data_IF_115772749093
#
_entry.id   IF_115772749093
#
_cell.length_a   1.000
_cell.length_b   1.000
_cell.length_c   1.000
_cell.angle_alpha   90.00
_cell.angle_beta   90.00
_cell.angle_gamma   90.00
#
_symmetry.space_group_name_H-M   'P 1'
#
loop_
_entity.id
_entity.type
_entity.pdbx_description
1 polymer ?
#
# COMPACT_ATOMS: atom_id res chain seq x y z
N UNK A 1 -4.01 9.11 42.64
CA UNK A 1 -2.63 10.09 42.14
C UNK A 1 -2.63 9.96 41.09
N UNK A 2 -3.61 10.46 40.13
CA UNK A 2 -3.20 10.98 38.77
C UNK A 2 -2.67 11.95 38.57
N UNK A 3 -1.69 12.33 39.60
CA UNK A 3 -0.81 13.38 39.65
C UNK A 3 0.06 13.66 38.99
N UNK A 4 0.84 15.14 38.51
CA UNK A 4 2.34 15.14 37.61
C UNK A 4 3.09 14.59 38.46
N UNK A 5 2.82 14.17 39.70
CA UNK A 5 3.85 13.72 40.56
C UNK A 5 4.24 12.43 40.16
N UNK A 6 3.53 11.69 40.15
CA UNK A 6 3.39 10.19 39.49
C UNK A 6 3.83 10.12 37.81
N UNK A 7 3.82 11.19 37.22
CA UNK A 7 4.76 11.33 35.70
C UNK A 7 5.80 11.91 35.99
N UNK A 8 6.04 12.22 36.96
CA UNK A 8 7.70 12.84 37.18
C UNK A 8 8.40 11.71 37.45
N UNK A 9 7.74 10.79 38.50
CA UNK A 9 8.25 9.46 38.90
C UNK A 9 8.95 8.88 37.76
N UNK A 10 8.21 8.55 36.65
CA UNK A 10 7.74 7.71 36.01
C UNK A 10 8.76 8.00 34.60
N UNK A 11 8.79 9.33 34.43
CA UNK A 11 10.21 9.94 33.64
C UNK A 11 11.07 9.47 33.74
N UNK A 12 11.87 9.47 35.44
CA UNK A 12 12.68 9.40 36.39
C UNK A 12 13.06 7.77 35.92
N UNK A 13 12.05 7.46 36.09
CA UNK A 13 12.38 5.37 35.97
C UNK A 13 12.84 5.25 34.36
N UNK A 14 11.96 6.13 33.71
CA UNK A 14 12.50 6.10 32.12
C UNK A 14 13.86 6.25 32.07
N UNK A 15 14.34 7.46 31.98
CA UNK A 15 15.90 8.11 32.43
C UNK A 15 16.44 7.19 33.49
N UNK A 16 16.64 6.06 34.40
CA UNK A 16 17.13 5.38 34.84
C UNK A 16 17.04 4.24 34.43
N UNK A 17 16.47 3.75 33.45
CA UNK A 17 16.02 2.80 32.89
C UNK A 17 17.33 2.41 31.40
N UNK A 18 17.10 3.65 31.03
CA UNK A 18 17.98 3.67 29.90
C UNK A 18 19.73 4.12 30.53
N UNK A 19 20.11 4.73 31.82
CA UNK A 19 21.17 4.67 31.99
C UNK A 19 22.36 3.64 32.66
N UNK A 20 20.63 2.22 32.83
CA UNK A 20 21.59 1.05 33.22
C UNK A 20 21.28 0.56 32.14
N UNK A 21 21.08 0.74 31.03
CA UNK A 21 21.78 0.27 29.47
C UNK A 21 23.01 -0.31 28.98
N UNK A 22 23.37 -1.40 29.02
CA UNK A 22 24.62 -2.31 28.47
C UNK A 22 25.56 -0.99 27.64
N UNK A 23 26.31 -0.72 28.33
CA UNK A 23 27.77 -0.01 27.84
C UNK A 23 28.03 -0.43 26.33
N UNK A 24 27.91 -1.79 25.71
CA UNK A 24 28.34 -1.89 24.24
C UNK A 24 26.72 -1.51 23.25
N UNK A 25 26.01 0.04 23.80
CA UNK A 25 25.21 0.54 22.69
C UNK A 25 24.17 -0.43 22.36
N UNK A 26 23.92 -1.44 22.14
CA UNK A 26 23.10 -2.58 22.03
C UNK A 26 21.45 -2.58 22.82
N UNK A 27 21.54 -2.46 24.07
CA UNK A 27 20.08 -2.35 24.64
C UNK A 27 19.98 -0.81 24.15
N UNK A 28 20.71 0.52 24.87
CA UNK A 28 20.45 1.60 24.12
C UNK A 28 19.63 1.90 22.96
N UNK A 29 20.22 1.42 22.12
CA UNK A 29 19.40 1.15 20.60
C UNK A 29 18.05 0.98 20.95
N UNK A 30 17.94 -0.43 21.06
CA UNK A 30 16.88 -1.12 21.10
C UNK A 30 15.64 -0.72 22.44
N UNK A 31 16.16 0.36 23.06
CA UNK A 31 15.58 1.01 23.88
C UNK A 31 14.79 2.12 23.45
N UNK A 32 15.55 3.12 22.53
CA UNK A 32 15.09 3.99 21.60
C UNK A 32 14.69 3.94 20.26
N UNK A 33 14.98 2.99 19.66
CA UNK A 33 13.74 1.89 18.97
C UNK A 33 12.35 2.17 19.73
N UNK A 34 11.88 1.65 20.92
CA UNK A 34 11.06 1.22 21.47
C UNK A 34 10.39 2.73 21.89
N UNK A 35 11.41 3.90 21.96
CA UNK A 35 10.42 5.09 22.19
C UNK A 35 10.33 6.06 21.01
N UNK A 36 11.03 5.24 19.68
CA UNK A 36 10.50 6.32 18.65
C UNK A 36 8.96 6.27 17.76
N UNK A 37 8.77 7.41 17.27
CA UNK A 37 7.58 7.32 16.95
C UNK A 37 7.39 6.69 15.57
N UNK A 38 8.75 5.40 15.04
CA UNK A 38 8.45 4.54 13.93
C UNK A 38 7.00 4.05 12.81
N UNK A 39 5.98 3.21 14.45
CA UNK A 39 4.87 3.46 14.14
C UNK A 39 4.12 3.86 13.08
N UNK A 40 4.52 5.30 13.49
CA UNK A 40 3.54 6.19 12.71
C UNK A 40 3.87 6.22 11.56
N UNK A 41 5.19 6.36 10.76
CA UNK A 41 5.67 6.37 9.50
C UNK A 41 5.64 4.87 9.04
N UNK A 42 5.68 4.02 9.36
CA UNK A 42 5.00 2.69 9.14
C UNK A 42 3.53 2.76 8.60
N UNK A 43 2.66 3.10 9.28
CA UNK A 43 1.61 3.23 8.82
C UNK A 43 1.37 3.59 7.41
N UNK A 44 1.87 4.60 7.19
CA UNK A 44 2.06 5.62 6.03
C UNK A 44 2.67 4.77 4.73
N UNK A 45 3.63 4.32 4.83
CA UNK A 45 4.45 3.21 4.17
C UNK A 45 3.89 2.13 3.46
N UNK A 46 2.85 1.71 4.64
CA UNK A 46 2.04 0.47 4.38
C UNK A 46 0.85 0.78 3.89
N UNK A 47 0.13 2.09 3.80
CA UNK A 47 -0.68 2.77 2.79
C UNK A 47 -0.47 2.66 1.30
N UNK A 48 0.95 3.41 1.44
CA UNK A 48 1.69 3.21 0.03
C UNK A 48 1.51 2.04 -0.76
N UNK A 49 2.18 1.11 -0.26
CA UNK A 49 2.07 -0.44 -0.48
C UNK A 49 1.10 -1.05 -0.99
N UNK A 50 -0.10 -0.50 -0.15
CA UNK A 50 -1.70 -1.04 -0.14
C UNK A 50 -2.03 -0.53 -1.60
N UNK A 51 -1.98 0.75 -1.80
CA UNK A 51 -2.38 1.51 -3.02
C UNK A 51 -1.58 0.93 -4.31
N UNK A 52 -0.77 0.40 -3.97
CA UNK A 52 0.29 0.10 -5.20
C UNK A 52 -0.21 -1.30 -5.70
N UNK A 53 -0.34 -2.44 -4.29
CA UNK A 53 -1.45 -3.62 -4.73
C UNK A 53 -2.51 -3.73 -5.22
N UNK A 54 -3.39 -2.43 -4.46
CA UNK A 54 -4.78 -2.29 -5.28
C UNK A 54 -4.85 -1.65 -6.74
N UNK A 55 -3.72 -1.24 -7.11
CA UNK A 55 -3.65 -0.40 -9.02
C UNK A 55 -2.80 -2.13 -9.46
N UNK A 56 -2.38 -2.35 -8.63
CA UNK A 56 -2.12 -3.80 -9.45
C UNK A 56 -3.02 -5.10 -10.09
N UNK A 57 -3.63 -4.84 -8.80
CA UNK A 57 -5.24 -5.64 -8.95
C UNK A 57 -6.16 -5.32 -9.68
N UNK A 58 -6.39 -4.05 -10.02
CA UNK A 58 -7.63 -3.53 -10.80
C UNK A 58 -7.42 -3.74 -12.48
N UNK A 59 -6.43 -2.93 -12.88
CA UNK A 59 -5.86 -2.14 -13.88
C UNK A 59 -5.95 -3.47 -14.89
N UNK A 60 -5.10 -4.71 -14.50
CA UNK A 60 -5.08 -6.03 -15.45
C UNK A 60 -6.55 -6.27 -16.08
N UNK A 61 -7.89 -5.83 -14.79
CA UNK A 61 -8.91 -6.98 -15.41
C UNK A 61 -9.13 -5.31 -16.60
N UNK A 62 -9.16 -4.02 -16.31
CA UNK A 62 -9.22 -3.15 -17.46
C UNK A 62 -8.74 -3.37 -18.98
N UNK A 63 -7.75 -3.72 -18.82
CA UNK A 63 -6.67 -4.46 -19.66
C UNK A 63 -7.07 -5.38 -20.37
N UNK A 64 -7.74 -6.57 -19.61
CA UNK A 64 -8.40 -7.76 -20.36
C UNK A 64 -9.83 -7.39 -20.45
N UNK A 65 -10.42 -6.40 -20.87
CA UNK A 65 -11.36 -6.29 -21.47
C UNK A 65 -11.52 -5.04 -22.42
N UNK A 66 -10.72 -4.55 -22.65
CA UNK A 66 -10.30 -4.17 -23.81
C UNK A 66 -10.25 -4.88 -25.16
N UNK A 67 -10.78 -4.68 -26.39
CA UNK A 67 -11.88 -3.76 -26.41
C UNK A 67 -13.03 -4.60 -26.93
N UNK A 68 -14.05 -4.20 -26.81
CA UNK A 68 -15.54 -5.04 -25.82
C UNK A 68 -16.12 -4.04 -27.41
N UNK A 69 -17.21 -4.68 -27.77
CA UNK A 69 -18.68 -4.20 -27.84
C UNK A 69 -19.19 -2.84 -27.25
N UNK A 70 -18.98 -2.16 -27.92
CA UNK A 70 -19.66 -0.10 -27.16
C UNK A 70 -20.73 -0.49 -26.85
N UNK A 71 -20.52 0.86 -25.20
CA UNK A 71 -21.67 0.33 -24.58
C UNK A 71 -22.18 -0.44 -22.73
N UNK A 72 -21.51 -1.62 -23.83
CA UNK A 72 -21.69 -2.96 -22.51
C UNK A 72 -20.97 -2.45 -20.99
N UNK A 73 -21.99 -2.41 -19.86
CA UNK A 73 -21.35 -2.37 -18.65
C UNK A 73 -20.97 -3.83 -18.23
N UNK A 74 -19.64 -3.71 -17.26
CA UNK A 74 -19.03 -4.68 -16.71
C UNK A 74 -19.47 -4.14 -15.13
N UNK A 75 -19.92 -5.05 -14.26
CA UNK A 75 -19.89 -4.98 -12.42
C UNK A 75 -19.21 -6.43 -11.95
N UNK A 76 -18.17 -5.91 -11.41
CA UNK A 76 -17.33 -6.42 -10.89
C UNK A 76 -16.89 -6.71 -8.99
N UNK A 77 -16.88 -7.93 -8.95
CA UNK A 77 -16.36 -8.07 -7.69
C UNK A 77 -14.53 -8.84 -7.02
N UNK A 78 -14.21 -8.33 -6.43
CA UNK A 78 -13.04 -8.82 -6.12
C UNK A 78 -12.25 -8.61 -4.67
N UNK A 79 -12.99 -9.93 -3.83
CA UNK A 79 -11.84 -10.62 -2.67
C UNK A 79 -10.75 -10.51 -2.63
N UNK A 80 -9.57 -9.66 -2.45
CA UNK A 80 -8.57 -9.98 -2.29
C UNK A 80 -7.32 -10.55 -1.00
N UNK A 81 -5.99 -10.59 -1.24
CA UNK A 81 -5.19 -10.45 0.27
C UNK A 81 -3.69 -10.26 -0.46
N UNK A 82 -3.07 -9.48 0.48
CA UNK A 82 -2.00 -9.23 0.21
C UNK A 82 -0.66 -9.51 1.64
N UNK A 83 0.44 -9.58 1.49
CA UNK A 83 1.48 -9.41 2.51
C UNK A 83 2.87 -8.54 2.70
N UNK A 84 3.08 -8.01 2.76
CA UNK A 84 4.44 -6.65 2.86
C UNK A 84 5.64 -6.96 4.56
N UNK A 85 6.71 -7.59 3.73
CA UNK A 85 7.90 -7.80 4.66
C UNK A 85 8.68 -7.08 4.01
N UNK A 86 9.02 -5.55 5.61
CA UNK A 86 9.78 -4.68 5.27
C UNK A 86 11.15 -4.49 6.62
N UNK A 87 12.16 -4.98 6.03
CA UNK A 87 12.93 -5.12 7.01
C UNK A 87 13.34 -3.33 7.50
N UNK A 88 13.88 -3.51 8.94
CA UNK A 88 14.21 -2.54 9.55
C UNK A 88 15.66 -2.10 9.05
N UNK A 89 15.33 -0.16 9.19
CA UNK A 89 17.18 0.28 8.57
C UNK A 89 17.44 1.12 9.96
N UNK A 90 18.62 1.62 9.39
CA UNK A 90 19.50 2.52 10.11
C UNK A 90 18.63 3.91 10.38
N UNK A 91 18.00 3.80 11.97
CA UNK A 91 16.93 4.74 11.87
C UNK A 91 15.51 4.85 11.48
N UNK A 92 14.92 3.73 11.51
CA UNK A 92 13.78 2.94 11.54
C UNK A 92 13.76 1.74 11.65
N UNK A 93 12.64 1.51 12.36
CA UNK A 93 11.96 0.16 12.28
C UNK A 93 11.40 -0.74 11.08
N UNK A 94 11.73 -1.58 11.03
CA UNK A 94 10.73 -2.90 10.02
C UNK A 94 9.30 -3.27 10.33
N UNK A 95 8.47 -3.18 9.81
CA UNK A 95 7.36 -4.20 9.67
C UNK A 95 7.00 -5.13 8.72
N UNK A 96 5.95 -6.05 9.62
CA UNK A 96 5.19 -7.16 8.74
C UNK A 96 4.06 -5.98 8.46
N UNK A 97 3.18 -6.50 7.18
CA UNK A 97 1.47 -5.99 7.08
C UNK A 97 1.12 -7.07 6.31
N UNK A 98 0.00 -7.36 6.53
CA UNK A 98 -1.22 -8.44 5.85
C UNK A 98 -2.41 -7.14 5.62
N UNK A 99 -2.94 -7.41 4.01
CA UNK A 99 -3.92 -6.69 3.81
C UNK A 99 -4.94 -7.33 3.28
N UNK A 100 -6.42 -7.60 3.43
CA UNK A 100 -7.25 -8.01 3.45
C UNK A 100 -8.25 -7.51 3.07
N UNK A 101 -9.37 -7.84 2.13
CA UNK A 101 -10.10 -6.61 1.48
C UNK A 101 -11.30 -6.96 0.25
N UNK A 102 -12.24 -6.12 -0.01
CA UNK A 102 -12.98 -6.20 -1.09
C UNK A 102 -12.88 -4.88 -1.74
N UNK A 103 -13.35 -5.37 -3.24
CA UNK A 103 -13.29 -4.46 -4.67
C UNK A 103 -14.01 -4.80 -5.24
N UNK A 104 -15.20 -3.50 -5.17
CA UNK A 104 -16.25 -3.31 -6.06
C UNK A 104 -16.45 -3.00 -6.98
N UNK A 105 -16.96 -2.55 -8.14
CA UNK A 105 -16.71 -1.70 -9.16
C UNK A 105 -17.58 -1.93 -10.28
N UNK A 106 -17.62 -0.55 -11.10
CA UNK A 106 -18.17 -0.84 -12.67
C UNK A 106 -17.28 -0.12 -13.69
N UNK A 107 -17.18 -0.78 -15.08
CA UNK A 107 -16.53 -0.22 -16.06
C UNK A 107 -17.80 -0.47 -17.16
N UNK A 108 -17.47 0.72 -17.96
CA UNK A 108 -18.30 1.02 -19.55
C UNK A 108 -17.24 1.22 -20.64
N UNK A 109 -17.04 -0.01 -21.87
CA UNK A 109 -16.61 0.90 -22.45
C UNK A 109 -17.50 1.67 -23.73
N UNK A 110 -16.63 2.28 -24.57
CA UNK A 110 -17.52 3.68 -25.22
C UNK A 110 -16.44 3.37 -26.84
N UNK A 111 -17.66 3.33 -27.58
CA UNK A 111 -17.16 4.07 -28.96
C UNK A 111 -15.97 4.19 -29.25
N UNK A 112 -14.83 3.69 -30.03
CA UNK A 112 -13.51 4.95 -30.14
C UNK A 112 -12.73 4.12 -29.30
N UNK A 113 -12.81 3.61 -28.73
CA UNK A 113 -11.50 2.43 -27.88
C UNK A 113 -11.57 3.25 -25.79
N UNK A 114 -12.10 3.44 -25.67
CA UNK A 114 -12.20 4.76 -24.13
C UNK A 114 -13.05 3.23 -23.25
N UNK A 115 -12.28 2.74 -22.39
CA UNK A 115 -12.85 2.29 -21.16
C UNK A 115 -12.97 3.28 -20.02
N UNK A 116 -13.59 3.14 -19.00
CA UNK A 116 -14.02 4.17 -18.20
C UNK A 116 -14.72 3.86 -16.53
N UNK A 117 -14.42 3.67 -15.49
CA UNK A 117 -15.14 2.93 -14.41
C UNK A 117 -14.76 3.37 -13.23
N UNK A 118 -15.60 3.09 -12.20
CA UNK A 118 -15.57 3.33 -10.91
C UNK A 118 -15.57 2.22 -9.84
N UNK A 119 -14.88 2.29 -8.66
CA UNK A 119 -14.44 1.37 -7.57
C UNK A 119 -14.74 1.87 -6.51
N UNK A 120 -14.89 0.97 -5.61
CA UNK A 120 -15.18 1.23 -4.33
C UNK A 120 -14.71 0.29 -3.66
N UNK A 121 -13.42 0.19 -2.46
CA UNK A 121 -12.50 -0.25 -1.63
C UNK A 121 -12.76 -0.86 -0.44
N UNK A 122 -12.28 -1.76 0.01
CA UNK A 122 -12.85 -1.67 1.35
C UNK A 122 -11.50 -2.84 2.14
N UNK A 123 -11.09 -2.21 2.68
CA UNK A 123 -9.50 -2.60 3.25
C UNK A 123 -9.24 -2.85 4.86
N UNK A 124 -9.15 -4.17 5.13
CA UNK A 124 -8.54 -4.49 6.28
C UNK A 124 -7.05 -4.62 6.17
N UNK A 125 -6.00 -3.61 7.28
CA UNK A 125 -4.64 -3.81 7.44
C UNK A 125 -4.22 -4.56 9.01
N UNK A 126 -3.31 -4.95 9.13
CA UNK A 126 -2.48 -5.87 10.61
C UNK A 126 -0.89 -5.62 10.41
N UNK A 127 -0.81 -4.76 10.86
CA UNK A 127 0.82 -4.54 10.79
C UNK A 127 1.75 -4.80 12.21
N UNK A 128 2.78 -5.34 12.15
CA UNK A 128 3.77 -5.54 13.47
C UNK A 128 4.76 -4.64 13.07
N UNK A 129 5.28 -3.86 13.90
CA UNK A 129 6.31 -3.56 13.87
C UNK A 129 7.94 -4.14 14.57
N UNK A 130 8.97 -3.84 14.18
CA UNK A 130 10.50 -4.51 15.38
C UNK A 130 10.65 -3.83 16.13
N UNK A 131 9.83 -2.47 16.40
CA UNK A 131 9.92 -2.03 17.76
C UNK A 131 8.86 -2.26 18.45
N UNK A 132 7.77 -3.54 18.80
CA UNK A 132 6.92 -3.50 19.78
C UNK A 132 5.62 -3.26 19.42
N UNK A 133 5.90 -2.59 18.11
CA UNK A 133 4.14 -1.71 17.60
C UNK A 133 3.09 -2.60 17.17
N UNK A 134 1.87 -2.73 17.68
CA UNK A 134 1.28 -3.08 16.48
C UNK A 134 0.07 -2.46 15.89
N UNK A 135 -0.41 -2.57 14.75
CA UNK A 135 -1.65 -1.66 14.49
C UNK A 135 -2.32 -2.52 13.44
N UNK A 136 -3.69 -2.01 13.78
CA UNK A 136 -4.86 -2.35 12.82
C UNK A 136 -5.27 -0.98 11.90
N UNK A 137 -5.69 -1.11 10.89
CA UNK A 137 -5.77 0.11 9.95
C UNK A 137 -7.43 -0.91 9.06
N UNK A 138 -8.13 0.18 9.45
CA UNK A 138 -9.70 -0.30 8.58
C UNK A 138 -9.75 1.12 7.59
N UNK A 139 -10.00 0.95 6.10
CA UNK A 139 -9.92 1.95 4.81
C UNK A 139 -11.26 1.19 4.25
N UNK A 140 -11.64 2.80 3.78
CA UNK A 140 -13.16 3.08 2.95
C UNK A 140 -12.05 3.78 1.73
N UNK A 141 -12.50 3.04 0.16
CA UNK A 141 -11.79 4.23 -0.59
C UNK A 141 -12.79 4.28 -2.08
N UNK A 142 -12.95 5.73 -2.61
CA UNK A 142 -13.51 5.54 -3.45
C UNK A 142 -12.72 5.98 -5.27
N UNK A 143 -12.93 5.51 -5.89
CA UNK A 143 -11.88 5.87 -6.70
C UNK A 143 -12.32 5.41 -8.58
N UNK A 144 -11.55 5.94 -9.53
CA UNK A 144 -11.75 5.49 -11.04
C UNK A 144 -10.80 5.15 -11.40
N UNK A 145 -11.28 4.55 -12.76
CA UNK A 145 -10.04 4.22 -13.78
C UNK A 145 -10.58 4.37 -15.25
N UNK A 146 -9.28 4.08 -16.12
CA UNK A 146 -9.41 4.25 -17.18
C UNK A 146 -8.72 3.95 -18.20
N UNK A 147 -9.25 3.26 -19.49
CA UNK A 147 -7.72 3.46 -20.29
C UNK A 147 -8.55 3.36 -22.19
N UNK A 148 -7.70 4.28 -22.33
CA UNK A 148 -7.84 4.68 -23.39
C UNK A 148 -7.00 3.97 -25.07
N UNK A 149 -7.12 3.04 -25.83
CA UNK A 149 -6.96 2.48 -27.13
C UNK A 149 -7.64 2.42 -28.45
N UNK A 150 -7.62 3.43 -28.73
CA UNK A 150 -8.30 3.83 -29.92
C UNK A 150 -7.25 2.63 -30.82
N UNK A 151 -8.34 2.30 -32.22
CA UNK A 151 -7.88 1.05 -33.00
C UNK A 151 -6.96 1.79 -33.96
N UNK A 152 -7.21 3.16 -34.26
CA UNK A 152 -5.88 3.84 -35.22
C UNK A 152 -4.96 4.14 -34.50
N UNK A 153 -4.67 3.78 -33.33
CA UNK A 153 -3.36 4.41 -32.44
C UNK A 153 -2.41 2.72 -32.74
N UNK A 154 -2.74 1.82 -33.62
CA UNK A 154 -1.97 0.29 -33.89
C UNK A 154 -1.23 -0.13 -32.88
N UNK A 155 -2.14 -0.40 -31.18
CA UNK A 155 -1.50 -0.58 -30.53
C UNK A 155 -0.90 -0.12 -29.29
N UNK A 156 -1.04 1.25 -29.48
CA UNK A 156 -0.79 2.31 -28.05
C UNK A 156 -1.99 2.48 -27.65
N UNK A 157 -1.75 2.60 -26.14
CA UNK A 157 -2.46 2.76 -25.33
C UNK A 157 -2.40 4.17 -23.93
N UNK A 158 -3.05 4.60 -23.25
CA UNK A 158 -2.73 5.22 -22.47
C UNK A 158 -4.00 4.76 -21.41
N UNK A 159 -3.44 4.64 -19.84
CA UNK A 159 -4.18 4.60 -18.57
C UNK A 159 -4.18 5.20 -17.60
N UNK A 160 -4.92 4.90 -16.64
CA UNK A 160 -5.07 5.68 -15.09
C UNK A 160 -6.10 5.22 -14.31
N UNK A 161 -5.57 4.96 -13.09
CA UNK A 161 -6.51 4.78 -12.09
C UNK A 161 -6.05 5.66 -10.67
N UNK A 162 -7.37 5.84 -10.24
CA UNK A 162 -6.88 7.07 -9.05
C UNK A 162 -8.19 6.30 -7.63
N UNK A 163 -7.55 6.76 -6.73
CA UNK A 163 -8.29 6.55 -5.26
C UNK A 163 -7.86 7.39 -4.52
N UNK A 164 -9.04 7.52 -3.55
CA UNK A 164 -8.88 8.55 -2.65
C UNK A 164 -9.97 8.00 -1.34
N UNK A 165 -9.39 8.23 -0.16
CA UNK A 165 -10.14 7.36 1.22
C UNK A 165 -9.97 7.63 2.12
N UNK A 166 -10.52 7.10 3.21
CA UNK A 166 -10.19 7.07 5.22
C UNK A 166 -9.89 6.03 5.53
N UNK A 167 -8.83 6.12 6.32
CA UNK A 167 -8.38 4.86 7.19
C UNK A 167 -8.31 5.84 8.59
N UNK A 168 -9.12 4.14 9.50
CA UNK A 168 -9.07 4.47 10.61
C UNK A 168 -7.90 3.56 11.31
N UNK A 169 -7.23 4.23 12.00
CA UNK A 169 -6.01 3.31 12.66
C UNK A 169 -6.06 3.13 14.00
N UNK A 170 -5.80 2.00 14.82
CA UNK A 170 -5.96 1.56 16.06
C UNK A 170 -4.30 1.14 16.41
N UNK A 171 -3.59 1.86 17.06
CA UNK A 171 -2.44 1.70 17.79
C UNK A 171 -1.73 1.53 18.98
N UNK A 172 -1.03 0.04 19.27
CA UNK A 172 -0.07 -0.38 20.67
C UNK A 172 1.08 -0.42 20.46
N UNK A 173 1.60 0.20 21.03
CA UNK A 173 3.19 0.05 21.33
C UNK A 173 3.86 -0.55 22.50
N UNK A 174 4.43 -1.70 22.87
CA UNK A 174 4.87 -1.58 23.94
C UNK A 174 6.58 -1.05 24.31
N UNK A 175 6.82 -0.17 25.28
CA UNK A 175 8.22 -0.39 25.67
C UNK A 175 8.33 -0.86 26.72
N UNK A 176 9.21 -1.48 26.80
CA UNK A 176 9.82 -2.69 28.16
C UNK A 176 11.48 -2.88 27.27
N UNK A 177 12.11 -2.53 28.64
CA UNK A 177 13.54 -2.68 28.98
C UNK A 177 14.10 -2.59 30.35
N UNK A 178 14.82 -2.63 30.74
CA UNK A 178 15.58 -2.85 32.01
C UNK A 178 14.85 -2.46 33.22
N UNK A 179 13.60 -3.25 33.22
CA UNK A 179 12.40 -2.86 34.35
C UNK A 179 11.56 -1.78 34.29
N UNK A 180 11.31 -1.25 32.76
CA UNK A 180 10.69 -0.47 32.71
C UNK A 180 9.95 -0.80 31.59
N UNK A 181 8.67 -1.02 31.90
CA UNK A 181 7.37 -1.86 31.15
C UNK A 181 6.17 -0.72 31.19
N UNK A 182 5.94 -0.28 29.80
CA UNK A 182 4.45 0.25 29.58
C UNK A 182 3.81 0.26 28.15
N UNK A 183 2.68 0.49 28.30
CA UNK A 183 2.16 0.53 26.90
C UNK A 183 1.27 1.60 26.98
N UNK A 184 1.93 1.94 25.24
CA UNK A 184 0.62 3.33 25.15
C UNK A 184 0.29 2.72 23.65
N UNK A 185 -0.98 3.87 23.69
CA UNK A 185 -2.20 3.28 22.62
C UNK A 185 -2.29 4.62 22.05
N UNK A 186 -3.08 4.85 20.71
CA UNK A 186 -3.76 5.74 20.36
C UNK A 186 -4.73 5.37 18.73
N UNK A 187 -5.95 5.89 18.92
CA UNK A 187 -6.46 5.13 17.75
C UNK A 187 -6.95 7.15 16.94
N UNK A 188 -6.85 6.75 15.76
CA UNK A 188 -6.73 8.27 14.63
C UNK A 188 -7.38 7.50 13.21
N UNK A 189 -8.02 9.05 12.73
CA UNK A 189 -8.68 8.87 11.51
C UNK A 189 -8.18 9.62 10.41
N UNK A 190 -6.90 8.91 9.59
CA UNK A 190 -5.78 9.77 8.36
C UNK A 190 -6.92 9.92 7.36
N UNK A 191 -6.15 10.34 5.92
CA UNK A 191 -6.72 10.27 4.44
C UNK A 191 -5.76 9.82 3.91
N UNK A 192 -5.32 8.99 2.80
CA UNK A 192 -4.75 8.59 2.10
C UNK A 192 -5.49 8.67 0.62
N UNK A 193 -4.58 8.33 -0.03
CA UNK A 193 -5.09 8.55 -1.64
C UNK A 193 -3.70 8.29 -2.86
N UNK A 194 -3.96 8.01 -4.16
CA UNK A 194 -2.92 7.77 -5.18
C UNK A 194 -3.41 7.75 -6.36
N UNK A 195 -2.78 8.09 -6.95
CA UNK A 195 -3.41 8.38 -8.77
C UNK A 195 -1.86 7.55 -9.43
N UNK A 196 -2.29 6.12 -10.37
CA UNK A 196 -1.59 6.16 -11.54
C UNK A 196 -2.02 6.52 -12.87
N UNK A 197 -0.72 7.00 -13.64
CA UNK A 197 -1.00 7.41 -15.19
C UNK A 197 0.14 6.93 -15.60
N UNK A 198 -0.15 6.37 -16.65
CA UNK A 198 0.66 5.31 -17.86
C UNK A 198 0.58 5.56 -19.02
N UNK A 199 1.24 4.97 -20.15
CA UNK A 199 0.68 4.63 -21.43
C UNK A 199 1.73 3.31 -21.56
N UNK A 200 1.39 2.72 -22.95
CA UNK A 200 2.31 1.89 -23.28
C UNK A 200 1.94 0.97 -25.07
N UNK A 201 2.58 0.23 -24.91
CA UNK A 201 2.43 -0.24 -26.51
C UNK A 201 2.36 -1.55 -26.95
N UNK A 202 1.77 -2.27 -27.53
CA UNK A 202 0.89 -3.70 -27.66
C UNK A 202 1.13 -3.94 -29.04
N UNK A 203 2.44 -5.03 -29.06
CA UNK A 203 2.50 -5.26 -30.70
C UNK A 203 2.01 -6.87 -30.73
N UNK A 204 0.95 -7.09 -31.37
CA UNK A 204 0.00 -8.28 -31.87
C UNK A 204 0.95 -9.09 -32.36
N UNK A 205 1.22 -10.66 -31.96
CA UNK A 205 2.36 -11.47 -32.60
C UNK A 205 1.36 -13.22 -33.05
N UNK A 206 -0.22 -12.46 -32.91
CA UNK A 206 -0.62 -13.35 -33.94
C UNK A 206 -1.20 -14.50 -32.39
N UNK A 207 -0.18 -15.05 -31.70
CA UNK A 207 -0.89 -15.85 -30.62
C UNK A 207 -0.72 -15.06 -28.99
N UNK A 208 0.14 -13.90 -29.19
CA UNK A 208 0.06 -13.54 -28.36
C UNK A 208 0.43 -12.06 -28.66
N UNK A 209 -0.07 -10.71 -27.83
CA UNK A 209 0.37 -9.35 -27.43
C UNK A 209 1.61 -9.22 -26.34
N UNK A 210 2.30 -8.39 -26.63
CA UNK A 210 3.17 -7.45 -26.01
C UNK A 210 3.82 -6.67 -26.65
N UNK A 211 4.49 -5.49 -25.02
CA UNK A 211 4.55 -4.79 -25.65
C UNK A 211 5.51 -3.82 -24.29
N UNK A 212 6.26 -2.80 -24.62
CA UNK A 212 6.77 -1.82 -23.05
C UNK A 212 5.48 -1.05 -22.39
N UNK A 213 5.70 -0.52 -21.71
CA UNK A 213 5.02 0.27 -20.80
C UNK A 213 5.45 1.11 -19.93
N UNK A 214 5.40 2.52 -19.55
CA UNK A 214 5.64 3.39 -18.24
C UNK A 214 4.58 4.09 -17.83
N UNK A 215 5.00 4.16 -16.45
CA UNK A 215 3.68 4.78 -15.56
C UNK A 215 4.83 5.50 -14.55
N UNK A 216 3.50 6.63 -14.01
CA UNK A 216 4.02 7.17 -12.77
C UNK A 216 2.90 6.98 -12.03
N UNK A 217 3.35 6.77 -10.60
CA UNK A 217 2.47 6.80 -9.45
C UNK A 217 2.80 7.51 -8.56
N UNK A 218 1.73 8.17 -7.82
CA UNK A 218 1.90 9.46 -6.75
C UNK A 218 1.20 8.95 -5.70
N UNK A 219 1.67 8.42 -4.35
CA UNK A 219 0.44 8.29 -3.30
C UNK A 219 0.51 9.28 -1.99
N UNK A 220 0.07 9.38 -1.51
CA UNK A 220 -0.14 10.68 -0.07
C UNK A 220 -0.78 9.62 0.35
N UNK A 221 -0.63 10.11 2.58
CA UNK A 221 -1.25 9.14 3.70
C UNK A 221 -1.38 10.57 4.41
N UNK A 222 -1.94 11.10 4.94
CA UNK A 222 -2.32 11.99 5.98
C UNK A 222 -2.64 11.80 7.05
N UNK A 223 -1.74 12.27 8.29
CA UNK A 223 -2.32 11.53 9.57
C UNK A 223 -2.38 13.33 10.42
N UNK A 224 -3.20 13.58 11.49
CA UNK A 224 -3.36 14.45 11.93
C UNK A 224 -2.63 14.60 13.17
N UNK A 225 -2.40 15.77 14.38
CA UNK A 225 -1.95 15.45 15.23
C UNK A 225 -2.27 14.73 16.25
N UNK A 226 -1.72 14.17 17.32
CA UNK A 226 -2.11 13.17 17.75
C UNK A 226 -1.29 12.86 19.53
N UNK A 227 -1.68 12.68 20.10
CA UNK A 227 -1.05 12.50 21.81
C UNK A 227 -1.24 11.10 22.24
N UNK A 228 -0.58 10.65 22.07
CA UNK A 228 -1.05 9.21 22.89
C UNK A 228 -1.59 9.17 24.13
N UNK A 229 -2.43 7.76 24.20
CA UNK A 229 -3.36 7.80 25.58
C UNK A 229 -2.06 6.46 26.57
N UNK A 230 -2.24 6.84 27.80
CA UNK A 230 -1.75 5.67 29.08
C UNK A 230 -0.32 5.95 28.64
N UNK A 231 1.01 4.56 29.16
CA UNK A 231 2.32 5.04 28.96
C UNK A 231 2.63 6.27 29.70
N UNK A 232 1.99 6.94 30.41
CA UNK A 232 2.59 7.81 31.89
C UNK A 232 3.81 8.70 31.14
N UNK A 233 5.45 8.50 31.18
CA UNK A 233 6.43 9.12 30.62
C UNK A 233 6.72 8.61 29.12
N UNK A 234 6.26 7.71 29.11
CA UNK A 234 7.11 6.99 27.33
C UNK A 234 5.88 7.74 26.39
N UNK A 235 5.03 8.74 26.99
CA UNK A 235 3.96 8.99 26.20
C UNK A 235 4.71 10.14 24.78
N UNK A 236 3.86 9.77 23.80
CA UNK A 236 4.57 10.71 22.49
C UNK A 236 3.27 11.75 22.19
N UNK A 237 3.85 12.92 21.88
CA UNK A 237 3.08 14.06 21.24
C UNK A 237 3.47 13.92 19.75
N UNK A 238 3.10 13.71 18.28
CA UNK A 238 3.29 13.96 17.23
C UNK A 238 2.05 15.05 16.95
N UNK A 239 2.92 16.12 15.70
CA UNK A 239 2.24 17.02 14.90
C UNK A 239 1.42 16.15 13.86
N UNK A 240 0.96 17.08 13.16
CA UNK A 240 -0.08 16.31 11.84
C UNK A 240 1.26 16.29 10.88
N UNK A 241 1.22 15.28 10.10
CA UNK A 241 1.93 15.07 9.00
C UNK A 241 0.89 14.27 7.27
N UNK A 242 1.97 15.19 6.47
CA UNK A 242 1.44 14.18 5.56
C UNK A 242 2.37 13.80 4.67
N UNK A 243 2.34 12.21 4.36
CA UNK A 243 3.68 11.29 4.00
C UNK A 243 3.25 11.61 2.10
N UNK A 244 4.32 11.38 1.63
CA UNK A 244 4.37 11.45 0.01
C UNK A 244 5.63 10.02 -0.69
N UNK A 245 5.09 9.39 -1.75
CA UNK A 245 5.62 8.72 -2.48
C UNK A 245 5.37 9.31 -4.30
N UNK A 246 6.57 9.02 -4.90
CA UNK A 246 6.43 9.23 -6.17
C UNK A 246 7.40 8.08 -6.61
N UNK A 247 6.51 7.32 -7.44
CA UNK A 247 7.13 6.19 -8.47
C UNK A 247 7.42 6.08 -9.85
N UNK A 248 8.06 5.74 -10.65
CA UNK A 248 8.28 5.42 -12.06
C UNK A 248 8.35 3.99 -11.90
N UNK A 249 7.67 3.89 -12.88
CA UNK A 249 7.85 2.20 -13.98
C UNK A 249 7.87 1.91 -14.99
N UNK A 250 9.36 1.29 -15.24
CA UNK A 250 9.35 0.85 -16.97
C UNK A 250 9.60 -0.89 -16.96
N UNK A 251 8.50 -1.10 -18.18
CA UNK A 251 8.25 -2.76 -17.68
C UNK A 251 7.55 -3.06 -19.41
N UNK A 252 7.23 -4.40 -18.93
CA UNK A 252 6.81 -5.03 -20.24
C UNK A 252 5.38 -5.69 -20.26
N UNK A 253 4.62 -5.92 -20.53
CA UNK A 253 3.71 -6.80 -21.00
C UNK A 253 2.80 -7.62 -21.60
N UNK A 254 2.28 -8.67 -21.69
CA UNK A 254 2.10 -9.53 -22.35
C UNK A 254 0.75 -10.25 -22.31
N UNK A 255 0.29 -10.70 -22.91
CA UNK A 255 -1.32 -11.64 -22.69
C UNK A 255 -1.26 -12.15 -23.95
N UNK A 256 -2.02 -13.45 -23.75
CA UNK A 256 -2.40 -14.49 -24.90
C UNK A 256 -3.68 -13.62 -25.33
N UNK A 257 -4.45 -13.73 -26.93
CA UNK A 257 -4.98 -13.97 -27.32
C UNK A 257 -6.30 -14.92 -26.87
N UNK A 258 -7.77 -14.15 -26.90
CA UNK A 258 -8.82 -15.29 -26.34
C UNK A 258 -8.34 -16.38 -27.09
N UNK A 259 -8.96 -17.80 -26.09
CA UNK A 259 -8.43 -18.82 -26.75
C UNK A 259 -9.34 -20.02 -26.51
N UNK A 260 -10.35 -20.78 -26.85
CA UNK A 260 -11.77 -21.69 -26.83
C UNK A 260 -10.63 -22.56 -25.54
N UNK A 261 -11.97 -23.15 -24.29
CA UNK A 261 -11.59 -23.90 -23.60
C UNK A 261 -13.45 -24.67 -23.98
N UNK A 262 -13.40 -25.68 -24.39
CA UNK A 262 -14.94 -26.48 -24.52
C UNK A 262 -15.48 -25.63 -25.88
N UNK A 263 -16.70 -26.06 -25.32
CA UNK A 263 -17.57 -25.41 -26.18
C UNK A 263 -18.03 -24.31 -25.79
N UNK A 264 -17.99 -23.65 -24.56
CA UNK A 264 -19.25 -22.80 -23.69
C UNK A 264 -18.23 -22.06 -23.24
N UNK A 265 -16.68 -21.74 -22.86
CA UNK A 265 -16.00 -21.09 -22.67
C UNK A 265 -14.56 -20.28 -22.85
N UNK A 266 -14.15 -19.30 -22.63
CA UNK A 266 -12.84 -19.06 -23.32
C UNK A 266 -11.98 -18.27 -22.11
N UNK A 267 -10.62 -18.65 -22.20
CA UNK A 267 -9.44 -18.35 -21.64
C UNK A 267 -8.60 -17.26 -22.32
N UNK A 268 -7.87 -16.41 -21.43
CA UNK A 268 -6.94 -15.17 -21.74
C UNK A 268 -5.88 -15.06 -20.34
N UNK A 269 -4.94 -15.27 -20.93
CA UNK A 269 -3.72 -15.26 -19.65
C UNK A 269 -3.02 -13.76 -19.99
N UNK A 270 -2.69 -13.23 -18.73
CA UNK A 270 -1.00 -12.78 -19.02
C UNK A 270 -0.35 -12.20 -18.21
N UNK A 271 0.82 -11.32 -18.13
CA UNK A 271 1.76 -11.53 -17.32
C UNK A 271 2.53 -9.80 -17.57
N UNK A 272 3.32 -9.06 -16.54
CA UNK A 272 4.10 -8.29 -16.46
C UNK A 272 5.21 -8.44 -15.53
N UNK A 273 6.37 -7.44 -15.82
CA UNK A 273 7.48 -7.28 -15.26
C UNK A 273 7.60 -5.80 -15.39
N UNK A 274 8.02 -5.32 -14.73
CA UNK A 274 8.39 -3.89 -14.19
C UNK A 274 9.32 -3.80 -13.44
N UNK A 275 10.68 -2.82 -13.94
CA UNK A 275 11.74 -1.78 -13.22
C UNK A 275 10.44 -0.50 -12.46
N UNK A 276 10.76 -0.59 -11.32
CA UNK A 276 10.20 0.31 -10.51
C UNK A 276 11.39 0.98 -9.68
N UNK A 277 10.85 2.87 -9.79
CA UNK A 277 12.05 3.67 -9.07
C UNK A 277 11.41 4.18 -8.42
N UNK A 278 11.46 4.64 -7.03
CA UNK A 278 11.22 5.73 -6.21
C UNK A 278 12.50 6.91 -6.23
N UNK A 279 11.38 8.36 -6.53
CA UNK A 279 11.86 9.29 -7.13
C UNK A 279 12.24 10.15 -5.65
N UNK A 280 11.17 9.95 -4.85
CA UNK A 280 11.85 10.94 -3.67
C UNK A 280 12.47 9.94 -2.82
N UNK A 281 13.74 10.97 -1.91
CA UNK A 281 14.11 10.10 -0.94
C UNK A 281 13.67 9.82 0.24
N UNK A 282 12.54 10.60 0.71
CA UNK A 282 11.76 10.08 1.59
C UNK A 282 10.68 10.68 1.49
N UNK A 283 9.91 9.90 2.65
CA UNK A 283 8.54 10.39 2.18
C UNK A 283 7.81 11.18 3.29
N UNK A 284 8.22 11.83 4.46
CA UNK A 284 8.01 13.09 5.20
C UNK A 284 8.86 12.60 6.54
N UNK A 285 8.63 13.81 7.40
CA UNK A 285 9.41 14.14 8.59
C UNK A 285 8.69 14.38 9.68
N UNK A 286 8.06 13.38 10.60
CA UNK A 286 7.56 12.85 11.54
C UNK A 286 8.32 14.08 12.95
N UNK A 287 7.72 14.78 13.60
CA UNK A 287 8.05 15.86 14.57
C UNK A 287 7.07 14.75 15.83
N UNK A 288 8.27 14.96 16.89
CA UNK A 288 7.38 14.52 17.78
C UNK A 288 7.99 15.04 19.21
N UNK A 289 7.42 14.91 20.45
CA UNK A 289 7.93 15.18 21.78
C UNK A 289 7.93 14.13 22.70
N UNK A 290 7.96 14.09 24.02
CA UNK A 290 7.67 13.39 24.87
C UNK A 290 6.10 14.08 25.70
N UNK A 291 5.01 13.76 26.25
CA UNK A 291 4.30 14.72 27.13
C UNK A 291 5.01 15.54 27.84
N UNK A 292 5.35 14.54 28.57
CA UNK A 292 5.97 15.41 29.43
C UNK A 292 7.43 16.37 29.59
N UNK A 293 7.73 16.25 28.45
CA UNK A 293 9.42 16.98 27.71
C UNK A 293 8.63 17.78 26.56
N UNK A 294 7.74 18.67 26.87
CA UNK A 294 7.08 19.68 25.56
C UNK A 294 8.37 20.00 24.46
N UNK A 295 9.07 20.68 25.63
CA UNK A 295 10.25 21.60 25.02
C UNK A 295 11.41 20.93 24.40
N UNK A 296 11.29 19.67 24.57
CA UNK A 296 13.03 18.75 24.10
C UNK A 296 11.93 17.81 22.63
N UNK A 297 11.70 18.19 21.83
CA UNK A 297 10.93 17.70 20.59
C UNK A 297 12.19 17.24 19.92
N UNK A 298 12.17 15.78 19.35
CA UNK A 298 13.01 15.45 18.16
C UNK A 298 12.10 15.22 16.74
N UNK A 299 12.88 14.58 15.95
CA UNK A 299 12.11 14.22 14.57
C UNK A 299 12.94 13.15 14.13
N UNK A 300 11.77 12.44 13.44
CA UNK A 300 12.54 11.18 12.87
C UNK A 300 11.90 11.11 11.38
N UNK A 301 13.22 10.96 10.50
CA UNK A 301 12.47 10.95 8.75
C UNK A 301 12.20 9.54 8.42
N UNK A 302 10.91 9.41 7.58
CA UNK A 302 10.47 8.34 7.49
C UNK A 302 10.78 8.20 5.49
N UNK A 303 11.92 7.41 5.79
CA UNK A 303 12.52 6.95 4.65
C UNK A 303 12.16 6.01 3.54
N UNK A 304 11.66 5.95 2.37
CA UNK A 304 11.19 4.94 1.35
C UNK A 304 12.10 3.80 1.33
N UNK A 305 11.49 2.32 2.12
CA UNK A 305 12.20 1.51 1.53
C UNK A 305 13.09 1.12 0.20
N UNK A 306 14.37 1.28 0.04
CA UNK A 306 14.84 0.92 -1.47
C UNK A 306 14.37 1.72 -2.51
N UNK A 307 14.82 2.27 -3.60
CA UNK A 307 14.73 2.85 -4.44
C UNK A 307 14.00 2.20 -5.47
N UNK A 308 14.84 0.98 -6.01
CA UNK A 308 14.75 -0.06 -7.09
C UNK A 308 14.22 -1.35 -6.28
N UNK A 309 12.97 -1.47 -7.45
CA UNK A 309 12.07 -2.97 -7.01
C UNK A 309 11.97 -3.46 -8.56
N UNK A 310 11.87 -4.87 -7.99
CA UNK A 310 11.19 -5.57 -10.11
C UNK A 310 9.94 -5.75 -9.47
N UNK A 311 8.53 -5.52 -10.23
CA UNK A 311 7.12 -6.14 -9.61
C UNK A 311 7.15 -6.45 -10.90
N UNK A 312 6.35 -7.86 -10.82
CA UNK A 312 5.89 -9.00 -11.20
C UNK A 312 4.76 -9.27 -10.92
N UNK A 313 3.51 -9.85 -11.72
CA UNK A 313 2.20 -9.76 -12.41
C UNK A 313 2.06 -10.85 -13.10
N UNK A 314 0.82 -11.37 -12.94
CA UNK A 314 0.12 -12.64 -13.94
C UNK A 314 -0.65 -13.20 -13.27
N UNK A 315 -1.77 -13.47 -14.23
CA UNK A 315 -3.55 -13.59 -14.06
C UNK A 315 -4.11 -14.45 -15.13
N UNK A 316 -4.86 -15.01 -15.21
CA UNK A 316 -5.99 -15.73 -16.17
C UNK A 316 -7.24 -15.17 -15.67
N UNK A 317 -7.72 -14.90 -17.05
CA UNK A 317 -9.19 -14.56 -16.69
C UNK A 317 -10.05 -15.95 -17.94
N UNK A 318 -11.31 -16.36 -17.32
CA UNK A 318 -12.50 -16.94 -17.86
C UNK A 318 -13.35 -16.57 -18.53
N UNK A 319 -13.85 -16.46 -19.62
CA UNK A 319 -15.13 -15.70 -20.07
C UNK A 319 -16.22 -16.91 -20.01
N UNK A 320 -17.22 -16.92 -19.58
CA UNK A 320 -18.74 -18.35 -19.78
C UNK A 320 -19.71 -17.24 -20.86
N UNK A 321 -19.77 -18.06 -21.40
CA UNK A 321 -21.12 -17.88 -22.30
C UNK A 321 -22.32 -16.83 -21.65
N UNK A 322 -22.43 -17.05 -20.39
CA UNK A 322 -23.52 -16.16 -19.71
C UNK A 322 -23.29 -15.16 -18.82
N UNK A 323 -22.62 -14.02 -19.60
CA UNK A 323 -22.50 -12.86 -18.87
C UNK A 323 -21.70 -13.13 -17.80
N UNK A 324 -20.82 -13.95 -17.70
CA UNK A 324 -19.93 -14.42 -16.20
C UNK A 324 -18.81 -14.21 -16.27
N UNK A 325 -17.50 -13.68 -16.46
CA UNK A 325 -16.26 -14.07 -16.36
C UNK A 325 -15.73 -14.09 -14.91
N UNK A 326 -14.79 -14.68 -14.94
CA UNK A 326 -13.73 -15.18 -13.58
C UNK A 326 -12.15 -15.06 -13.42
N UNK A 327 -11.81 -14.13 -12.82
CA UNK A 327 -10.27 -13.82 -13.08
C UNK A 327 -9.45 -14.04 -11.73
N UNK A 328 -8.09 -14.63 -11.62
CA UNK A 328 -7.27 -15.04 -11.44
C UNK A 328 -5.90 -14.43 -11.11
N UNK A 329 -5.97 -13.25 -10.45
CA UNK A 329 -4.65 -12.69 -10.53
C UNK A 329 -3.27 -12.74 -9.49
N UNK A 330 -2.51 -12.45 -9.53
CA UNK A 330 -1.27 -12.37 -8.57
C UNK A 330 -0.17 -11.38 -8.59
N UNK A 331 0.58 -10.84 -7.90
CA UNK A 331 1.40 -10.02 -7.50
C UNK A 331 2.47 -10.46 -7.04
N UNK A 332 3.80 -9.53 -7.00
CA UNK A 332 4.85 -9.73 -6.32
C UNK A 332 5.77 -8.34 -6.25
N UNK A 333 6.17 -7.76 -5.45
CA UNK A 333 7.39 -6.81 -5.58
C UNK A 333 8.60 -7.11 -4.69
N UNK A 334 9.80 -7.42 -5.11
CA UNK A 334 11.04 -8.42 -5.53
C UNK A 334 12.22 -7.38 -5.04
N UNK A 335 13.43 -7.38 -4.53
CA UNK A 335 14.50 -6.80 -4.90
C UNK A 335 14.34 -5.44 -3.99
N UNK A 336 13.80 -4.81 -3.54
CA UNK A 336 13.46 -3.58 -2.69
C UNK A 336 14.38 -3.79 -1.54
N UNK A 337 15.22 -3.86 -1.61
CA UNK A 337 16.35 -3.76 -0.39
C UNK A 337 15.82 -4.80 0.65
N UNK A 338 15.88 -6.22 0.37
CA UNK A 338 15.16 -7.05 1.40
C UNK A 338 14.01 -7.20 1.43
N UNK A 339 13.27 -5.83 1.32
CA UNK A 339 11.47 -6.02 0.97
C UNK A 339 10.75 -7.28 0.22
N UNK A 340 9.96 -7.40 0.23
CA UNK A 340 9.29 -8.57 -0.42
C UNK A 340 7.47 -7.92 0.07
N UNK A 341 6.82 -8.22 -1.13
CA UNK A 341 5.48 -8.21 -1.30
C UNK A 341 4.81 -9.39 -1.66
N UNK A 342 3.78 -10.67 -1.51
CA UNK A 342 2.83 -11.08 -2.24
C UNK A 342 1.24 -10.76 -1.90
N UNK A 343 0.98 -10.50 -3.43
CA UNK A 343 -0.69 -10.52 -3.30
C UNK A 343 -1.57 -11.13 -4.59
N UNK A 344 -2.45 -11.25 -4.32
CA UNK A 344 -3.91 -11.57 -5.20
C UNK A 344 -5.36 -11.43 -5.05
N UNK A 345 -5.84 -11.45 -6.07
CA UNK A 345 -7.25 -11.33 -5.74
C UNK A 345 -8.18 -12.52 -6.82
N UNK A 346 -9.30 -12.80 -6.10
CA UNK A 346 -10.34 -13.83 -6.96
C UNK A 346 -11.23 -12.54 -7.55
N UNK A 347 -11.54 -12.69 -9.20
CA UNK A 347 -12.64 -11.22 -9.54
C UNK A 347 -14.21 -12.24 -10.24
N UNK A 348 -14.81 -11.86 -9.81
CA UNK A 348 -15.84 -12.29 -10.42
C UNK A 348 -16.92 -11.11 -10.97
N UNK A 349 -16.94 -11.18 -12.57
CA UNK A 349 -17.68 -9.70 -13.86
C UNK A 349 -19.00 -10.35 -14.20
N UNK A 350 -19.68 -9.64 -14.52
CA UNK A 350 -20.91 -9.72 -14.73
C UNK A 350 -21.12 -8.56 -16.07
N UNK A 351 -21.76 -9.23 -17.22
CA UNK A 351 -21.73 -8.08 -18.49
C UNK A 351 -23.20 -7.74 -18.13
N UNK A 352 -23.72 -6.75 -18.81
CA UNK A 352 -25.13 -6.40 -19.09
C UNK A 352 -24.90 -5.39 -20.60
#
# INVERSE_FOLDING_TARGET
LSSAEGVRDDMRNLYAALDFSAADGSTVRDALSQLSPDAYGNAALASFDMHRMLSDLILPGTFSRAPQKDGEWHVFAQPYAGTFDQPGRSGMGGYDATNVGLIGGAERSTPGGLTVGGHVVFNHQSMTGDANGKLRGEGLYLGAQGLYAPADWDGWNVFGIGRLGVENWRMKRAVSFNGYNRENNKDWTGFSGSVRAGGGYEADWGTIKAGPFAALDYAFSSRPSLTEDKGMGSRLHLDSETFHSLRSSLGVRMSTNERQLGEHATWKAHASAAWNHELLDKAGTMHASFVEAANAGFSNTVKVPGRDSLGLGAGVRFNTDKHVSFSLNAGSELFRRDATSVYGNLAVEWKF
#
